data_IF_280110332793
#
_entry.id   IF_280110332793
#
_cell.length_a   1.000
_cell.length_b   1.000
_cell.length_c   1.000
_cell.angle_alpha   90.00
_cell.angle_beta   90.00
_cell.angle_gamma   90.00
#
_symmetry.space_group_name_H-M   'P 1'
#
loop_
_entity.id
_entity.type
_entity.pdbx_description
1 polymer ?
#
# COMPACT_ATOMS: atom_id res chain seq x y z
N UNK A 1 -4.70 -12.98 -2.23
CA UNK A 1 -5.20 -11.63 -1.37
C UNK A 1 -4.23 -11.01 -1.99
N UNK A 2 -4.84 -9.41 -1.99
CA UNK A 2 -3.80 -8.34 -2.28
C UNK A 2 -3.28 -7.48 -0.64
N UNK A 3 -2.39 -6.49 -0.89
CA UNK A 3 -1.64 -5.50 0.33
C UNK A 3 -2.60 -5.89 0.63
N UNK A 4 -3.41 -4.94 0.73
CA UNK A 4 -4.97 -4.11 1.75
C UNK A 4 -5.54 -4.65 2.13
N UNK A 5 -6.18 -6.11 1.52
CA UNK A 5 -6.57 -7.58 2.41
C UNK A 5 -6.07 -7.68 3.71
N UNK A 6 -4.78 -8.19 3.57
CA UNK A 6 -3.61 -8.67 4.43
C UNK A 6 -3.51 -7.51 5.86
N UNK A 7 -3.45 -6.11 5.32
CA UNK A 7 -2.73 -5.12 6.17
C UNK A 7 -4.49 -4.60 7.19
N UNK A 8 -5.68 -4.84 6.50
CA UNK A 8 -6.87 -5.31 7.75
C UNK A 8 -7.09 -6.21 7.82
N UNK A 9 -6.57 -7.43 7.52
CA UNK A 9 -6.60 -8.56 8.31
C UNK A 9 -5.41 -8.37 10.21
N UNK A 10 -4.29 -7.61 9.39
CA UNK A 10 -3.68 -7.56 10.83
C UNK A 10 -3.74 -6.76 11.53
N UNK A 11 -4.80 -5.57 11.12
CA UNK A 11 -5.33 -4.48 12.27
C UNK A 11 -6.43 -4.71 12.64
N UNK A 12 -7.22 -5.99 12.53
CA UNK A 12 -8.23 -6.25 12.77
C UNK A 12 -9.45 -5.05 12.59
N UNK A 13 -8.95 -5.02 11.25
CA UNK A 13 -10.00 -3.39 11.06
C UNK A 13 -10.90 -3.96 9.91
N UNK A 14 -12.23 -3.49 10.14
CA UNK A 14 -13.56 -3.55 9.02
C UNK A 14 -13.03 -2.70 7.81
N UNK A 15 -13.20 -3.43 7.04
CA UNK A 15 -14.09 -2.49 5.52
C UNK A 15 -14.32 -1.21 5.61
N UNK A 16 -14.96 -1.03 6.69
CA UNK A 16 -16.24 -0.31 6.89
C UNK A 16 -15.47 0.93 7.16
N UNK A 17 -14.73 0.53 8.74
CA UNK A 17 -13.89 1.53 9.28
C UNK A 17 -12.85 1.80 8.53
N UNK A 18 -12.45 1.52 7.75
CA UNK A 18 -10.90 1.80 7.01
C UNK A 18 -11.50 2.79 5.53
N UNK A 19 -12.53 2.34 5.30
CA UNK A 19 -13.58 3.53 4.06
C UNK A 19 -13.84 4.51 4.82
N UNK A 20 -13.91 4.47 6.30
CA UNK A 20 -14.69 6.08 7.12
C UNK A 20 -13.03 6.97 7.22
N UNK A 21 -12.43 5.77 7.51
CA UNK A 21 -10.02 6.87 7.59
C UNK A 21 -10.35 7.50 6.88
N UNK A 22 -10.22 6.87 5.54
CA UNK A 22 -10.20 7.04 4.18
C UNK A 22 -10.69 8.24 3.44
N UNK A 23 -11.99 8.35 4.09
CA UNK A 23 -13.10 9.02 3.61
C UNK A 23 -13.95 8.35 2.22
N UNK A 24 -14.04 7.40 2.03
CA UNK A 24 -14.79 6.74 0.76
C UNK A 24 -15.92 5.94 1.02
N UNK A 25 -16.32 5.21 0.45
CA UNK A 25 -17.87 4.24 0.72
C UNK A 25 -17.38 3.10 0.65
N UNK A 26 -17.80 1.97 1.83
CA UNK A 26 -17.15 0.92 2.04
C UNK A 26 -17.39 -0.12 0.56
N UNK A 27 -18.15 -0.05 -0.59
CA UNK A 27 -18.53 -0.91 -1.62
C UNK A 27 -17.29 -0.92 -2.01
N UNK A 28 -16.37 0.68 -2.48
CA UNK A 28 -15.27 0.67 -3.03
C UNK A 28 -13.86 -0.21 -2.40
N UNK A 29 -13.93 0.11 -1.35
CA UNK A 29 -13.04 -0.92 -0.05
C UNK A 29 -13.42 -2.15 -0.32
N UNK A 30 -14.42 -2.98 -0.69
CA UNK A 30 -14.71 -4.07 -0.91
C UNK A 30 -14.02 -4.12 -2.96
N UNK A 31 -14.34 -3.81 -3.56
CA UNK A 31 -13.64 -3.84 -4.88
C UNK A 31 -12.55 -3.51 -5.01
N UNK A 32 -11.79 -2.85 -4.02
CA UNK A 32 -10.38 -2.57 -4.05
C UNK A 32 -9.58 -4.11 -3.45
N UNK A 33 -10.08 -4.31 -2.19
CA UNK A 33 -9.96 -5.70 -1.71
C UNK A 33 -9.87 -6.34 -2.55
N UNK A 34 -10.75 -6.92 -3.31
CA UNK A 34 -10.86 -7.99 -4.07
C UNK A 34 -10.03 -7.68 -5.80
N UNK A 35 -9.30 -6.76 -5.63
CA UNK A 35 -8.70 -6.69 -6.90
C UNK A 35 -9.46 -6.80 -7.92
N UNK A 36 -11.01 -5.89 -7.94
CA UNK A 36 -11.90 -5.63 -9.65
C UNK A 36 -11.77 -4.46 -9.42
N UNK A 37 -10.60 -3.75 -8.57
CA UNK A 37 -11.23 -2.25 -9.36
C UNK A 37 -9.37 -1.72 -8.32
N UNK A 38 -8.96 -0.86 -9.07
CA UNK A 38 -7.84 0.10 -9.10
C UNK A 38 -8.75 1.53 -8.57
N UNK A 39 -7.30 2.06 -7.21
CA UNK A 39 -7.68 3.03 -7.08
C UNK A 39 -6.93 4.18 -8.11
N UNK A 40 -7.44 5.56 -7.99
CA UNK A 40 -6.84 6.45 -8.29
C UNK A 40 -5.33 6.67 -7.60
N UNK A 41 -4.44 7.68 -8.35
CA UNK A 41 -3.37 7.80 -7.80
C UNK A 41 -3.72 8.67 -6.79
N UNK A 42 -4.34 9.29 -6.33
CA UNK A 42 -4.88 10.40 -5.22
C UNK A 42 -5.01 9.21 -4.04
N UNK A 43 -5.86 8.43 -4.26
CA UNK A 43 -6.56 7.17 -3.27
C UNK A 43 -5.58 6.11 -2.93
N UNK A 44 -4.59 6.03 -4.57
CA UNK A 44 -3.34 5.02 -4.15
C UNK A 44 -2.58 5.85 -3.02
N UNK A 45 -1.94 7.08 -3.01
CA UNK A 45 -1.16 7.58 -1.89
C UNK A 45 -1.75 7.94 -1.04
N UNK A 46 -2.91 8.07 -0.60
CA UNK A 46 -3.78 8.12 0.34
C UNK A 46 -3.45 6.78 1.19
N UNK A 47 -3.86 5.50 0.45
CA UNK A 47 -3.83 4.38 1.50
C UNK A 47 -2.57 4.46 2.07
N UNK A 48 -1.59 4.44 0.84
CA UNK A 48 -0.31 4.75 1.30
C UNK A 48 0.19 5.03 2.69
N UNK A 49 -0.29 6.81 2.79
CA UNK A 49 -0.01 7.32 4.04
C UNK A 49 -0.70 6.83 4.84
N UNK A 50 -1.93 6.54 5.21
CA UNK A 50 -2.89 6.35 6.24
C UNK A 50 -2.51 4.50 6.33
N UNK A 51 -1.93 3.88 6.02
CA UNK A 51 -1.29 2.59 6.59
C UNK A 51 -0.12 2.25 6.97
N UNK A 52 1.20 3.77 6.76
CA UNK A 52 2.10 3.87 6.85
C UNK A 52 2.91 2.94 5.97
N UNK A 53 2.83 3.08 4.76
CA UNK A 53 3.49 2.30 3.82
C UNK A 53 2.90 0.62 3.76
N UNK A 54 2.53 -0.01 5.11
CA UNK A 54 2.24 -1.27 4.67
C UNK A 54 1.50 -1.39 3.61
N UNK A 55 0.97 -1.05 3.08
CA UNK A 55 -0.17 -1.22 1.41
C UNK A 55 1.02 0.43 0.95
N UNK A 56 2.16 0.06 0.16
CA UNK A 56 3.08 0.66 -0.28
C UNK A 56 1.68 1.15 -1.54
N UNK A 57 2.27 2.28 -2.43
CA UNK A 57 1.58 2.78 -3.65
C UNK A 57 1.95 2.07 -5.13
N UNK A 58 3.27 1.05 -5.13
CA UNK A 58 3.44 0.32 -6.20
C UNK A 58 3.34 -1.12 -5.94
N UNK A 59 2.62 -1.10 -4.69
CA UNK A 59 1.53 -2.80 -4.38
C UNK A 59 0.22 -3.17 -5.36
N UNK A 60 -0.12 -1.82 -5.94
CA UNK A 60 -1.20 -1.81 -6.93
C UNK A 60 -0.54 -2.19 -8.15
N UNK A 61 -1.29 -3.61 -9.18
CA UNK A 61 -0.82 -3.82 -10.08
C UNK A 61 -0.76 -2.79 -11.52
N UNK A 62 -1.67 -1.39 -11.42
CA UNK A 62 -1.56 -0.49 -12.34
C UNK A 62 -0.14 0.62 -11.97
N UNK A 63 0.38 0.22 -10.55
CA UNK A 63 1.33 1.23 -10.58
C UNK A 63 2.90 0.49 -10.24
N UNK A 64 2.34 -0.87 -10.24
CA UNK A 64 3.66 -1.77 -10.31
C UNK A 64 4.89 -1.86 -10.83
N UNK A 65 4.42 -1.26 -12.24
CA UNK A 65 5.78 -1.12 -12.89
C UNK A 65 6.41 0.37 -13.07
N UNK A 66 6.04 1.39 -12.18
CA UNK A 66 6.28 2.53 -12.05
C UNK A 66 7.46 2.57 -10.70
N UNK A 67 7.50 1.00 -9.78
CA UNK A 67 8.25 1.06 -8.76
C UNK A 67 9.72 1.30 -8.84
N UNK A 68 10.67 2.46 -8.49
CA UNK A 68 11.61 2.42 -8.44
C UNK A 68 12.13 1.14 -8.15
N UNK A 69 12.77 0.66 -8.71
CA UNK A 69 14.01 0.04 -8.51
C UNK A 69 15.34 0.18 -7.73
N UNK A 70 14.94 0.45 -6.60
CA UNK A 70 16.31 1.28 -5.90
C UNK A 70 16.02 1.35 -4.27
N UNK A 71 15.53 0.73 -3.65
CA UNK A 71 16.31 0.57 -1.86
C UNK A 71 17.45 -0.40 -2.07
N UNK A 72 18.59 -0.11 -2.13
CA UNK A 72 20.09 -0.83 -2.32
C UNK A 72 20.46 -0.54 -0.71
N UNK A 73 19.79 -0.85 0.44
CA UNK A 73 20.00 -0.15 1.75
C UNK A 73 21.35 -0.81 2.10
N UNK A 74 22.35 -1.68 1.46
CA UNK A 74 23.75 -2.29 1.33
C UNK A 74 24.74 -1.67 0.71
N UNK A 75 25.25 -0.33 0.59
CA UNK A 75 26.70 0.00 0.12
C UNK A 75 27.31 0.74 1.28
N UNK A 76 26.98 0.53 2.91
CA UNK A 76 28.16 1.22 3.48
C UNK A 76 28.58 0.04 4.83
N UNK A 77 29.53 -0.65 4.17
CA UNK A 77 30.06 -1.97 4.30
C UNK A 77 31.66 -2.42 3.72
N UNK A 78 32.37 -1.20 3.96
CA UNK A 78 33.67 -1.23 3.97
C UNK A 78 34.69 0.02 3.70
N UNK A 79 34.57 1.13 4.84
CA UNK A 79 35.66 1.43 5.33
C UNK A 79 36.28 1.18 6.27
N UNK A 80 37.14 0.55 6.62
CA UNK A 80 38.05 0.09 7.23
C UNK A 80 39.46 -0.62 6.70
N UNK A 81 40.09 0.11 5.57
CA UNK A 81 41.20 -0.31 5.61
C UNK A 81 42.42 0.98 5.29
N UNK A 82 42.85 2.35 5.82
CA UNK A 82 43.98 2.27 5.84
C UNK A 82 44.27 3.48 7.05
#
# INVERSE_FOLDING_TARGET
MNALASYLQTQSMTQTQFAEVIGVKQPLVSKLVRGVSQPSPDLAARIARETHDRVPFYSWPAYAPFKPEGDETNRCTKEARC
#
